data_IF_011587761043
#
_entry.id   IF_011587761043
#
_cell.length_a   1.000
_cell.length_b   1.000
_cell.length_c   1.000
_cell.angle_alpha   90.00
_cell.angle_beta   90.00
_cell.angle_gamma   90.00
#
_symmetry.space_group_name_H-M   'P 1'
#
loop_
_entity.id
_entity.type
_entity.pdbx_description
1 polymer ?
#
# COMPACT_ATOMS: atom_id res chain seq x y z
N UNK A 1 10.53 12.93 -45.64
CA UNK A 1 10.00 12.06 -45.08
C UNK A 1 11.02 10.65 -44.14
N UNK A 2 12.01 10.33 -45.02
CA UNK A 2 12.75 8.91 -44.33
C UNK A 2 13.70 9.69 -43.13
N UNK A 3 13.97 11.01 -43.45
CA UNK A 3 14.98 11.68 -42.44
C UNK A 3 14.13 11.67 -41.17
N UNK A 4 12.90 12.31 -40.80
CA UNK A 4 12.32 12.26 -40.14
C UNK A 4 11.83 11.34 -39.17
N UNK A 5 11.59 10.31 -39.96
CA UNK A 5 11.41 9.16 -39.41
C UNK A 5 12.52 8.14 -38.20
N UNK A 6 13.89 8.90 -38.65
CA UNK A 6 15.21 8.52 -38.17
C UNK A 6 15.21 8.89 -36.91
N UNK A 7 14.90 11.06 -37.14
CA UNK A 7 15.51 11.12 -36.04
C UNK A 7 14.26 11.14 -34.66
N UNK A 8 12.48 10.85 -35.16
CA UNK A 8 11.91 10.20 -34.17
C UNK A 8 12.59 9.14 -33.55
N UNK A 9 12.99 7.91 -34.53
CA UNK A 9 13.59 6.84 -34.37
C UNK A 9 14.32 7.08 -32.53
N UNK A 10 15.36 7.83 -33.01
CA UNK A 10 16.65 8.19 -32.13
C UNK A 10 16.19 8.64 -30.65
N UNK A 11 15.13 9.76 -31.07
CA UNK A 11 14.80 10.28 -29.72
C UNK A 11 14.17 9.22 -28.57
N UNK A 12 13.01 8.25 -29.32
CA UNK A 12 12.72 7.37 -28.30
C UNK A 12 13.58 6.27 -27.85
N UNK A 13 14.81 5.74 -29.24
CA UNK A 13 16.02 5.77 -27.93
C UNK A 13 16.51 5.69 -26.76
N UNK A 14 16.73 6.97 -27.06
CA UNK A 14 16.99 8.14 -26.47
C UNK A 14 16.40 8.03 -24.69
N UNK A 15 14.95 8.28 -24.90
CA UNK A 15 14.19 8.43 -23.27
C UNK A 15 13.74 6.85 -22.83
N UNK A 16 14.33 6.01 -23.66
CA UNK A 16 14.51 4.91 -22.88
C UNK A 16 15.52 4.45 -21.37
N UNK A 17 16.17 5.39 -21.47
CA UNK A 17 18.09 5.03 -20.74
C UNK A 17 17.07 6.16 -19.70
N UNK A 18 16.27 6.69 -19.44
CA UNK A 18 16.22 8.34 -18.58
C UNK A 18 14.40 7.55 -17.86
N UNK A 19 13.89 7.08 -18.63
CA UNK A 19 12.57 6.41 -17.88
C UNK A 19 12.30 5.12 -17.09
N UNK A 20 12.99 4.64 -16.78
CA UNK A 20 13.09 3.74 -15.46
C UNK A 20 12.65 4.40 -14.15
N UNK A 21 11.58 5.54 -14.24
CA UNK A 21 10.64 6.18 -13.15
C UNK A 21 9.74 6.17 -13.73
N UNK A 22 8.77 5.51 -14.83
CA UNK A 22 7.25 5.66 -14.79
C UNK A 22 7.13 3.98 -15.41
N UNK A 23 7.55 2.64 -14.35
CA UNK A 23 7.33 1.92 -14.37
C UNK A 23 6.66 1.49 -12.95
N UNK A 24 6.95 2.83 -12.30
CA UNK A 24 6.46 2.46 -10.67
C UNK A 24 5.23 2.79 -10.15
N UNK A 25 4.37 3.34 -11.12
CA UNK A 25 2.53 3.68 -11.41
C UNK A 25 1.82 2.34 -10.92
N UNK A 26 2.36 1.44 -11.10
CA UNK A 26 2.18 0.10 -10.74
C UNK A 26 1.97 -0.70 -9.32
N UNK A 27 3.19 -0.15 -8.94
CA UNK A 27 3.55 0.06 -7.54
C UNK A 27 3.56 1.04 -6.76
N UNK A 28 3.20 1.32 -6.02
CA UNK A 28 3.76 2.45 -4.85
C UNK A 28 2.26 3.28 -4.43
N UNK A 29 1.19 4.23 -5.59
CA UNK A 29 1.01 4.82 -5.01
C UNK A 29 -0.72 4.74 -4.21
N UNK A 30 -0.07 3.72 -3.02
CA UNK A 30 -1.01 4.07 -2.29
C UNK A 30 -0.68 5.04 -1.48
N UNK A 31 -1.66 6.10 -2.09
CA UNK A 31 -1.63 7.21 -1.23
C UNK A 31 -1.62 7.48 -0.13
N UNK A 32 -0.94 8.12 1.08
CA UNK A 32 -2.04 7.79 2.67
C UNK A 32 -2.72 9.02 2.61
N UNK A 33 -3.75 8.87 1.56
CA UNK A 33 -5.09 9.50 2.11
C UNK A 33 -6.15 8.67 2.76
N UNK A 34 -6.11 9.07 4.11
CA UNK A 34 -7.09 8.36 4.89
C UNK A 34 -7.67 6.95 4.97
N UNK A 35 -6.31 6.16 4.90
CA UNK A 35 -6.22 4.23 4.96
C UNK A 35 -6.39 4.23 6.58
N UNK A 36 -6.27 5.31 7.42
CA UNK A 36 -6.17 5.33 9.31
C UNK A 36 -7.80 4.22 9.47
N UNK A 37 -8.73 5.24 9.01
CA UNK A 37 -10.13 4.88 8.68
C UNK A 37 -10.32 2.98 8.23
N UNK A 38 -10.13 2.69 7.23
CA UNK A 38 -10.35 1.65 7.04
C UNK A 38 -9.19 0.60 7.18
N UNK A 39 -8.01 0.92 7.55
CA UNK A 39 -7.31 -0.28 8.14
C UNK A 39 -7.38 -0.82 9.22
N UNK A 40 -8.13 0.40 10.13
CA UNK A 40 -8.27 0.24 11.56
C UNK A 40 -9.56 -0.66 11.99
N UNK A 41 -10.34 -0.38 11.02
CA UNK A 41 -11.82 -1.42 11.46
C UNK A 41 -11.63 -2.64 10.71
N UNK A 42 -10.39 -3.12 10.13
CA UNK A 42 -10.31 -3.83 9.46
C UNK A 42 -9.43 -4.96 10.71
N UNK A 43 -8.43 -4.25 11.44
CA UNK A 43 -7.60 -4.64 12.31
C UNK A 43 -8.82 -5.28 13.53
N UNK A 44 -9.45 -4.65 13.70
CA UNK A 44 -10.20 -4.80 15.31
C UNK A 44 -11.52 -5.25 14.97
N UNK A 45 -12.24 -5.69 13.48
CA UNK A 45 -13.22 -6.80 13.22
C UNK A 45 -11.94 -8.46 13.45
N UNK A 46 -10.98 -8.36 12.66
CA UNK A 46 -9.99 -9.60 12.79
C UNK A 46 -10.07 -9.37 14.37
N UNK A 47 -9.60 -9.25 15.11
CA UNK A 47 -9.29 -8.74 16.36
C UNK A 47 -10.57 -9.84 17.19
N UNK A 48 -11.83 -9.22 16.58
CA UNK A 48 -12.93 -9.50 17.85
C UNK A 48 -13.23 -10.90 16.91
N UNK A 49 -13.21 -11.40 15.50
CA UNK A 49 -13.22 -12.68 15.26
C UNK A 49 -11.80 -13.57 15.88
N UNK A 50 -10.47 -12.87 15.91
CA UNK A 50 -9.86 -14.60 16.96
C UNK A 50 -10.13 -14.64 18.03
N UNK A 51 -10.76 -13.10 18.99
CA UNK A 51 -11.15 -13.72 20.12
C UNK A 51 -12.32 -14.32 20.11
N UNK A 52 -13.12 -13.88 19.37
CA UNK A 52 -14.53 -15.29 19.23
C UNK A 52 -14.92 -16.55 19.03
N UNK A 53 -13.58 -16.92 18.30
CA UNK A 53 -13.00 -18.20 17.88
C UNK A 53 -11.78 -18.93 18.65
N UNK A 54 -11.81 -18.10 20.60
CA UNK A 54 -11.10 -18.42 21.57
C UNK A 54 -9.29 -18.48 21.07
N UNK A 55 -8.90 -18.06 20.05
CA UNK A 55 -7.68 -18.07 19.32
C UNK A 55 -6.96 -16.97 20.27
N UNK A 56 -7.00 -16.02 21.04
CA UNK A 56 -6.41 -14.80 21.85
C UNK A 56 -7.41 -14.90 23.10
N UNK A 57 -6.60 -15.05 24.18
CA UNK A 57 -7.17 -14.87 25.64
C UNK A 57 -7.50 -13.36 25.61
N UNK A 58 -8.39 -12.78 26.73
CA UNK A 58 -8.94 -11.83 26.87
C UNK A 58 -8.10 -10.69 27.24
N UNK A 59 -7.24 -10.84 27.96
CA UNK A 59 -6.00 -9.98 27.96
C UNK A 59 -5.52 -9.58 26.84
N UNK A 60 -5.19 -10.50 25.81
CA UNK A 60 -4.34 -9.96 24.82
C UNK A 60 -5.33 -9.22 24.11
N UNK A 61 -6.32 -9.44 23.90
CA UNK A 61 -7.38 -8.70 23.51
C UNK A 61 -7.52 -7.39 23.65
N UNK A 62 -7.74 -7.05 24.92
CA UNK A 62 -7.78 -5.54 25.62
C UNK A 62 -6.25 -4.99 25.08
N UNK A 63 -5.43 -5.30 25.50
CA UNK A 63 -3.83 -4.97 24.69
C UNK A 63 -4.11 -4.56 23.53
N UNK A 64 -4.43 -5.57 22.23
CA UNK A 64 -4.72 -5.02 21.02
C UNK A 64 -5.26 -4.20 20.57
N UNK A 65 -6.58 -4.05 21.75
CA UNK A 65 -7.71 -3.26 21.10
C UNK A 65 -7.29 -1.82 21.32
N UNK A 66 -6.21 -1.65 22.56
CA UNK A 66 -5.98 -0.42 22.84
C UNK A 66 -5.01 -0.10 21.95
N UNK A 67 -4.14 -0.75 21.48
CA UNK A 67 -3.55 -0.38 20.15
C UNK A 67 -3.79 0.05 19.05
N UNK A 68 -4.73 -0.07 18.11
CA UNK A 68 -5.80 -0.31 17.61
C UNK A 68 -6.68 1.34 17.56
N UNK A 69 -7.19 1.23 18.99
CA UNK A 69 -7.56 3.09 19.07
C UNK A 69 -6.55 3.72 19.25
N UNK A 70 -5.48 3.49 19.19
CA UNK A 70 -4.53 4.73 19.24
C UNK A 70 -3.39 4.72 18.38
N UNK A 71 -4.24 4.17 16.63
CA UNK A 71 -3.68 4.67 15.59
C UNK A 71 -2.37 3.34 15.88
N UNK A 72 -1.89 2.72 16.51
CA UNK A 72 -0.39 1.85 16.76
C UNK A 72 -0.89 0.64 15.41
N UNK A 73 -0.69 0.39 14.02
CA UNK A 73 -0.23 -0.33 13.51
C UNK A 73 0.04 -1.71 13.99
N UNK A 74 -0.93 -2.66 13.97
CA UNK A 74 -0.50 -4.17 14.96
C UNK A 74 0.47 -4.51 13.47
N UNK A 75 1.98 -4.99 13.59
CA UNK A 75 2.41 -5.35 12.89
C UNK A 75 2.83 -7.03 12.73
#
# INVERSE_FOLDING_TARGET
MRKLIVLFALMIALGQWGCQFVGGAASGNRTPVSGYNSNSHYQMNQLEEDYRDQRISRRDYEIRKGQVEIGVILY
#
